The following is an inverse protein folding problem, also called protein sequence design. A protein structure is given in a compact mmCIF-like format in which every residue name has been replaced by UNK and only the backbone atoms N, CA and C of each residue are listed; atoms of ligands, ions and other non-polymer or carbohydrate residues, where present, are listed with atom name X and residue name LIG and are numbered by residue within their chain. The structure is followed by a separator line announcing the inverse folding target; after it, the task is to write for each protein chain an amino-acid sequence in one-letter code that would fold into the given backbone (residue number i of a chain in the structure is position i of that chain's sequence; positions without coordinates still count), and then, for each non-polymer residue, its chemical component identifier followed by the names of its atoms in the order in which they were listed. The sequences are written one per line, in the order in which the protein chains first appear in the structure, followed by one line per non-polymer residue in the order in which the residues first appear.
data_IF_415673113867
#
_entry.id   IF_415673113867
#
_cell.length_a   1.000
_cell.length_b   1.000
_cell.length_c   1.000
_cell.angle_alpha   90.00
_cell.angle_beta   90.00
_cell.angle_gamma   90.00
#
_symmetry.space_group_name_H-M   'P 1'
#
loop_
_entity.id
_entity.type
_entity.pdbx_description
1 polymer ?
#
# COMPACT_ATOMS: atom_id res chain seq x y z
N UNK A 1 6.10 3.08 33.36
CA UNK A 1 6.71 3.69 32.27
C UNK A 1 8.22 2.83 31.22
N UNK A 2 7.29 2.52 30.37
CA UNK A 2 8.29 1.76 29.21
C UNK A 2 8.29 2.85 28.09
N UNK A 3 9.25 2.70 27.51
CA UNK A 3 9.72 3.02 25.79
C UNK A 3 10.81 2.70 25.52
N UNK A 4 10.08 2.16 23.78
CA UNK A 4 11.20 1.31 22.88
C UNK A 4 11.53 2.05 22.11
N UNK A 5 12.46 2.02 21.30
CA UNK A 5 12.55 2.16 20.12
C UNK A 5 13.48 1.26 19.24
N UNK A 6 12.67 0.73 17.81
CA UNK A 6 13.36 -0.44 16.82
C UNK A 6 13.91 0.64 16.08
N UNK A 7 15.07 0.58 14.93
CA UNK A 7 15.27 0.93 13.54
C UNK A 7 15.95 -0.27 12.95
N UNK A 8 15.60 0.19 11.50
CA UNK A 8 16.11 -1.18 10.67
C UNK A 8 16.31 -0.35 9.45
N UNK A 9 17.65 -0.85 8.40
CA UNK A 9 17.62 -0.42 7.52
C UNK A 9 17.94 -1.37 6.35
N UNK A 10 17.24 -1.34 5.04
CA UNK A 10 17.01 -2.14 3.89
C UNK A 10 17.56 -2.01 2.74
N UNK A 11 18.52 -2.65 2.54
CA UNK A 11 19.13 -2.42 0.91
C UNK A 11 18.60 -2.91 0.35
N UNK A 12 18.34 -3.01 -1.49
CA UNK A 12 17.85 -3.33 -2.15
C UNK A 12 19.26 -4.12 -2.78
N UNK A 13 19.59 -5.71 -2.52
CA UNK A 13 19.66 -6.58 -3.14
C UNK A 13 19.46 -6.70 -5.03
N UNK A 14 20.49 -6.39 -5.93
CA UNK A 14 20.76 -6.33 -6.73
C UNK A 14 22.12 -7.51 -7.60
N UNK A 15 22.67 -8.09 -6.72
CA UNK A 15 23.32 -9.13 -7.07
C UNK A 15 22.90 -9.90 -8.03
N UNK A 16 22.10 -10.45 -8.08
CA UNK A 16 21.80 -11.70 -8.86
C UNK A 16 21.07 -10.71 -9.75
N UNK A 17 21.04 -9.74 -10.32
CA UNK A 17 20.72 -9.29 -11.72
C UNK A 17 22.25 -9.20 -12.88
N UNK A 18 22.37 -10.12 -13.07
CA UNK A 18 23.69 -9.71 -14.36
C UNK A 18 23.20 -9.22 -15.51
N UNK A 19 22.93 -8.06 -15.59
CA UNK A 19 22.67 -7.18 -16.92
C UNK A 19 23.51 -6.62 -17.77
N UNK A 20 23.79 -6.84 -18.65
CA UNK A 20 24.81 -6.44 -19.44
C UNK A 20 25.17 -4.84 -19.33
N UNK A 21 25.65 -4.26 -19.46
CA UNK A 21 26.29 -2.70 -19.93
C UNK A 21 25.90 -2.64 -20.87
N UNK A 22 25.86 -0.76 -21.51
CA UNK A 22 25.23 -0.72 -22.95
C UNK A 22 26.32 -0.87 -23.71
N UNK A 23 27.96 -1.40 -24.11
CA UNK A 23 28.74 -1.76 -24.63
C UNK A 23 28.52 -3.27 -24.74
N UNK A 24 28.74 -4.25 -23.60
CA UNK A 24 28.01 -5.43 -23.93
C UNK A 24 26.89 -5.81 -24.19
N UNK A 25 25.79 -5.19 -24.05
CA UNK A 25 24.67 -5.16 -24.72
C UNK A 25 24.53 -5.10 -26.31
N UNK A 26 25.33 -4.29 -26.49
CA UNK A 26 24.99 -3.52 -28.00
C UNK A 26 25.93 -5.14 -28.90
N UNK A 27 27.36 -5.50 -28.47
CA UNK A 27 28.08 -6.52 -28.93
C UNK A 27 27.13 -8.12 -28.80
N UNK A 28 26.66 -8.22 -27.75
CA UNK A 28 25.43 -9.55 -27.73
C UNK A 28 24.99 -9.52 -28.53
N UNK A 29 24.21 -8.48 -29.04
CA UNK A 29 23.09 -8.43 -30.38
C UNK A 29 23.60 -8.40 -31.67
N UNK A 30 24.77 -7.66 -31.68
CA UNK A 30 25.75 -7.84 -32.57
C UNK A 30 26.15 -9.29 -33.41
N UNK A 31 26.51 -10.12 -32.28
CA UNK A 31 26.72 -11.36 -32.10
C UNK A 31 25.41 -12.03 -32.47
N UNK A 32 24.66 -11.96 -31.95
CA UNK A 32 23.56 -12.99 -32.14
C UNK A 32 22.49 -12.47 -33.55
N UNK A 33 23.46 -11.66 -34.42
CA UNK A 33 22.52 -11.52 -35.54
C UNK A 33 22.05 -10.44 -35.81
N UNK A 34 21.52 -9.56 -34.89
CA UNK A 34 20.22 -8.83 -34.69
C UNK A 34 20.22 -8.03 -36.05
N UNK A 35 21.37 -7.51 -36.54
CA UNK A 35 22.17 -6.32 -37.05
C UNK A 35 22.64 -6.76 -38.63
N UNK A 36 22.72 -8.40 -38.68
CA UNK A 36 22.99 -9.01 -40.06
C UNK A 36 22.51 -8.66 -41.45
N UNK A 37 22.49 -8.00 -42.47
CA UNK A 37 21.61 -7.84 -44.03
C UNK A 37 21.10 -9.23 -44.20
N UNK A 38 19.61 -8.59 -43.84
CA UNK A 38 18.71 -9.83 -44.56
C UNK A 38 18.88 -9.76 -46.14
N UNK A 39 18.72 -10.87 -46.94
CA UNK A 39 18.36 -10.87 -48.55
C UNK A 39 17.18 -9.91 -48.62
N UNK A 40 17.25 -8.50 -49.16
CA UNK A 40 16.12 -7.34 -49.26
C UNK A 40 16.06 -6.14 -48.83
N UNK A 41 15.07 -5.56 -49.15
CA UNK A 41 15.45 -3.67 -48.65
C UNK A 41 15.71 -3.38 -47.42
N UNK A 42 15.18 -4.05 -46.25
CA UNK A 42 15.39 -3.93 -44.77
C UNK A 42 16.99 -4.48 -44.74
N UNK A 43 18.36 -4.53 -45.18
CA UNK A 43 19.54 -4.24 -44.56
C UNK A 43 20.18 -2.85 -44.08
N UNK A 44 19.49 -1.90 -44.90
CA UNK A 44 20.20 -0.80 -44.30
C UNK A 44 19.07 -0.14 -42.69
N UNK A 45 18.66 -0.28 -42.82
CA UNK A 45 17.95 -0.39 -41.53
C UNK A 45 17.97 -0.69 -40.43
N UNK A 46 18.74 -1.74 -40.53
CA UNK A 46 19.27 -2.53 -39.51
C UNK A 46 20.47 -2.38 -39.05
N UNK A 47 21.68 -1.82 -40.49
CA UNK A 47 22.94 -1.44 -39.88
C UNK A 47 22.77 -0.23 -39.55
N UNK A 48 21.86 0.88 -39.66
CA UNK A 48 21.53 2.46 -38.87
C UNK A 48 20.81 1.70 -37.60
N UNK A 49 20.29 1.04 -37.38
CA UNK A 49 19.51 1.21 -36.04
C UNK A 49 21.19 0.76 -34.86
N UNK A 50 22.12 -0.19 -35.44
CA UNK A 50 23.49 -0.28 -34.96
C UNK A 50 24.23 0.68 -34.38
N UNK A 51 24.33 1.76 -35.62
CA UNK A 51 25.06 3.08 -35.51
C UNK A 51 24.40 4.08 -34.81
N UNK A 52 22.68 3.99 -34.50
CA UNK A 52 22.00 4.98 -34.16
C UNK A 52 22.24 4.59 -31.91
N UNK A 53 22.68 3.07 -31.91
CA UNK A 53 22.65 2.82 -30.28
C UNK A 53 24.46 3.15 -30.28
N UNK A 54 25.43 2.35 -31.24
CA UNK A 54 26.50 2.85 -30.99
C UNK A 54 26.74 4.54 -30.70
N UNK A 55 26.08 5.55 -31.49
CA UNK A 55 26.28 6.60 -31.46
C UNK A 55 25.94 7.19 -29.60
N UNK A 56 24.62 6.67 -29.23
CA UNK A 56 24.45 7.04 -27.96
C UNK A 56 25.30 6.51 -27.07
N UNK A 57 25.95 5.16 -27.14
CA UNK A 57 26.87 4.61 -26.27
C UNK A 57 28.62 5.66 -26.59
N UNK A 58 28.77 6.04 -27.71
CA UNK A 58 30.32 6.89 -27.78
C UNK A 58 29.85 7.82 -27.05
N UNK A 59 28.89 8.73 -27.29
CA UNK A 59 28.37 9.55 -26.04
C UNK A 59 27.96 9.61 -25.04
N UNK A 60 28.14 8.60 -24.23
CA UNK A 60 28.45 8.32 -22.67
C UNK A 60 26.79 7.76 -22.21
N UNK A 61 26.38 7.06 -23.30
CA UNK A 61 24.81 6.34 -22.75
C UNK A 61 24.68 4.96 -22.40
N UNK A 62 24.93 4.86 -20.71
CA UNK A 62 25.30 3.73 -19.99
C UNK A 62 24.04 3.97 -18.89
N UNK A 63 22.97 3.35 -19.37
CA UNK A 63 21.63 3.72 -18.24
C UNK A 63 21.32 2.49 -17.15
N UNK A 64 22.28 2.43 -16.02
CA UNK A 64 21.59 0.98 -14.93
C UNK A 64 20.16 1.68 -14.43
N UNK A 65 19.31 1.13 -15.26
CA UNK A 65 18.14 1.07 -15.14
C UNK A 65 17.37 0.85 -13.94
N UNK A 66 17.56 -0.64 -13.47
CA UNK A 66 17.28 -1.29 -12.19
C UNK A 66 17.52 -0.32 -10.75
N UNK A 67 18.56 0.31 -10.92
CA UNK A 67 18.94 1.05 -9.27
C UNK A 67 17.92 2.11 -9.46
N UNK A 68 17.86 2.56 -10.45
CA UNK A 68 17.01 4.52 -10.62
C UNK A 68 15.56 4.39 -9.74
N UNK A 69 14.79 3.13 -9.88
CA UNK A 69 13.72 3.32 -8.87
C UNK A 69 13.67 3.28 -7.22
N UNK A 70 15.33 2.62 -7.21
CA UNK A 70 15.57 2.28 -5.57
C UNK A 70 16.05 3.09 -4.70
N UNK A 71 16.21 2.94 -3.48
CA UNK A 71 16.81 3.32 -2.52
C UNK A 71 16.92 2.37 -1.19
N UNK A 72 17.95 3.16 -0.54
CA UNK A 72 18.40 2.36 1.60
C UNK A 72 16.30 2.73 1.75
N UNK A 73 16.31 1.58 2.19
CA UNK A 73 14.66 1.95 3.02
C UNK A 73 15.58 2.00 4.48
N UNK A 74 14.49 3.13 5.41
CA UNK A 74 14.81 3.11 6.66
C UNK A 74 13.27 3.20 7.10
N UNK A 75 13.37 2.16 8.27
CA UNK A 75 12.82 1.76 9.23
C UNK A 75 12.60 1.82 10.26
N UNK A 76 11.43 2.40 10.94
CA UNK A 76 11.22 2.64 13.04
C UNK A 76 10.25 2.71 13.48
N UNK A 77 10.30 2.33 14.38
CA UNK A 77 9.56 2.32 15.58
C UNK A 77 9.72 2.22 16.50
N UNK A 78 8.56 3.00 17.49
CA UNK A 78 8.24 3.92 18.65
C UNK A 78 7.30 2.88 19.26
N UNK A 79 7.25 2.43 20.81
CA UNK A 79 6.73 1.92 21.45
C UNK A 79 6.62 2.99 22.78
N UNK A 80 5.21 3.37 23.13
CA UNK A 80 5.38 3.64 25.02
C UNK A 80 4.35 3.43 25.38
N UNK A 81 4.11 2.72 26.66
CA UNK A 81 3.52 2.14 27.81
C UNK A 81 3.81 2.52 28.72
N UNK A 82 2.44 2.78 29.73
CA UNK A 82 2.37 3.27 31.06
C UNK A 82 1.42 2.59 31.54
N UNK A 83 1.72 2.13 32.41
CA UNK A 83 0.71 1.15 33.54
C UNK A 83 1.10 1.93 35.05
N UNK A 84 -0.16 1.70 35.32
CA UNK A 84 -0.97 2.05 37.28
C UNK A 84 -2.08 1.44 37.88
N UNK A 85 -1.66 1.39 39.13
CA UNK A 85 -2.86 0.74 39.65
C UNK A 85 -2.69 0.34 40.84
N UNK A 86 -3.63 -0.43 41.43
CA UNK A 86 -3.67 -1.10 42.55
C UNK A 86 -4.00 -2.57 42.64
N UNK A 87 -4.59 -3.10 43.89
CA UNK A 87 -5.48 -4.43 43.53
C UNK A 87 -6.91 -4.65 42.68
N UNK A 88 -7.38 -3.10 43.36
CA UNK A 88 -8.86 -3.06 42.27
C UNK A 88 -8.29 -2.63 41.07
N UNK A 89 -7.78 -1.61 40.67
CA UNK A 89 -8.09 -0.83 39.96
C UNK A 89 -6.88 -0.79 38.81
N UNK A 90 -6.55 -1.30 38.01
CA UNK A 90 -5.74 -1.01 37.12
C UNK A 90 -6.04 -0.33 35.83
N UNK A 91 -4.81 0.66 35.59
CA UNK A 91 -4.75 0.55 33.60
C UNK A 91 -3.48 1.13 33.39
N UNK A 92 -3.94 1.09 31.93
CA UNK A 92 -2.67 0.92 30.77
C UNK A 92 -2.75 1.92 29.46
N UNK A 93 -2.06 2.43 29.07
CA UNK A 93 -1.99 3.45 28.04
C UNK A 93 -0.96 2.50 27.15
N UNK A 94 -1.09 2.53 25.65
CA UNK A 94 -0.35 2.35 24.89
C UNK A 94 -0.20 3.53 23.66
N UNK A 95 0.98 3.13 23.41
CA UNK A 95 0.96 4.63 22.03
C UNK A 95 2.09 3.66 21.22
N UNK A 96 1.75 3.54 20.11
CA UNK A 96 3.00 3.31 18.60
C UNK A 96 3.31 3.62 17.84
N UNK A 97 3.83 4.46 16.69
CA UNK A 97 4.46 4.75 15.98
C UNK A 97 5.49 3.91 14.89
N UNK A 98 4.85 3.80 13.78
CA UNK A 98 5.71 2.56 13.16
C UNK A 98 5.76 3.26 11.89
N UNK A 99 6.86 3.74 11.06
CA UNK A 99 7.28 4.55 9.70
C UNK A 99 7.84 3.04 9.07
N UNK A 100 7.46 3.01 8.32
CA UNK A 100 7.86 1.90 6.99
C UNK A 100 8.35 2.59 5.73
N UNK A 101 9.84 2.82 5.33
CA UNK A 101 9.79 2.99 4.07
C UNK A 101 9.73 1.91 3.43
N UNK A 102 9.65 1.54 1.71
CA UNK A 102 10.28 1.03 0.71
C UNK A 102 11.21 1.12 0.16
N UNK A 103 11.93 0.10 -0.09
CA UNK A 103 12.92 0.15 -1.30
C UNK A 103 12.26 0.57 -2.42
N UNK A 104 11.57 0.96 -3.24
CA UNK A 104 11.47 1.54 -3.90
C UNK A 104 10.80 3.00 -3.53
N UNK A 105 11.51 4.17 -4.62
CA UNK A 105 11.75 5.54 -3.71
C UNK A 105 9.89 5.63 -3.54
N UNK A 106 9.91 7.02 -3.18
CA UNK A 106 8.38 7.30 -2.45
C UNK A 106 7.69 6.69 -2.11
N UNK A 107 7.83 5.15 -1.95
CA UNK A 107 7.00 3.64 -1.00
C UNK A 107 7.01 3.94 0.03
N UNK A 108 6.05 4.23 1.32
CA UNK A 108 6.00 4.18 2.23
C UNK A 108 4.62 3.64 3.04
N UNK A 109 4.97 2.88 4.45
CA UNK A 109 3.73 2.58 5.01
C UNK A 109 3.68 2.93 6.48
N UNK A 110 3.15 3.81 7.31
CA UNK A 110 3.09 4.52 8.45
C UNK A 110 2.05 4.33 9.27
N UNK A 111 2.12 3.80 10.22
CA UNK A 111 1.35 3.25 11.35
C UNK A 111 1.22 3.77 12.72
N UNK A 112 0.01 4.54 13.02
CA UNK A 112 0.31 4.88 14.76
C UNK A 112 -1.46 4.18 14.92
N UNK A 113 -0.97 3.88 16.29
CA UNK A 113 -1.65 3.45 16.98
C UNK A 113 -1.62 3.96 18.81
N UNK A 114 -3.21 4.11 19.33
CA UNK A 114 -3.17 4.51 20.73
C UNK A 114 -4.22 3.25 21.44
N UNK A 115 -3.60 2.87 22.35
CA UNK A 115 -4.73 2.20 23.46
C UNK A 115 -4.98 2.46 24.31
N UNK A 116 -6.23 1.94 25.29
CA UNK A 116 -6.22 2.63 26.75
C UNK A 116 -7.00 1.37 27.32
N UNK A 117 -6.56 0.66 28.25
CA UNK A 117 -7.17 -0.42 29.16
C UNK A 117 -7.19 -0.22 30.79
N UNK A 118 -8.38 -0.50 31.43
CA UNK A 118 -8.73 -0.51 32.15
C UNK A 118 -9.64 -1.72 32.95
N UNK A 119 -8.87 -2.76 34.18
CA UNK A 119 -9.17 -3.79 35.12
C UNK A 119 -9.64 -3.49 36.07
N UNK A 120 -10.76 -3.38 36.37
CA UNK A 120 -11.77 -2.73 37.76
C UNK A 120 -11.68 -3.81 38.37
N UNK A 121 -11.54 -4.44 39.40
CA UNK A 121 -12.08 -5.44 40.38
C UNK A 121 -13.01 -5.23 41.87
N UNK A 122 -13.99 -5.37 41.90
CA UNK A 122 -14.82 -5.16 42.78
C UNK A 122 -15.99 -6.29 43.01
N UNK A 123 -15.27 -6.77 44.63
CA UNK A 123 -16.04 -8.06 45.29
C UNK A 123 -16.16 -9.21 44.32
N UNK A 124 -17.31 -9.21 43.97
CA UNK A 124 -17.57 -10.44 43.07
C UNK A 124 -17.89 -10.06 41.73
N UNK A 125 -17.19 -8.62 41.27
CA UNK A 125 -17.10 -8.17 40.08
C UNK A 125 -15.72 -7.96 39.41
N UNK A 126 -15.77 -8.17 38.56
CA UNK A 126 -14.19 -7.70 37.32
C UNK A 126 -14.67 -6.84 36.10
N UNK A 127 -14.25 -5.81 35.96
CA UNK A 127 -15.00 -5.14 34.36
C UNK A 127 -13.31 -4.76 33.73
N UNK A 128 -13.28 -5.14 32.68
CA UNK A 128 -11.85 -4.94 31.62
C UNK A 128 -12.48 -4.44 30.71
N UNK A 129 -12.03 -2.93 30.41
CA UNK A 129 -11.81 -2.46 29.01
C UNK A 129 -10.95 -2.67 28.49
N UNK A 130 -10.65 -2.88 27.03
CA UNK A 130 -9.84 -2.11 26.58
C UNK A 130 -10.20 -1.61 25.13
N UNK A 131 -10.34 -0.05 24.68
CA UNK A 131 -10.58 0.56 23.79
C UNK A 131 -9.11 0.80 22.84
N UNK A 132 -8.72 1.00 21.42
CA UNK A 132 -7.75 1.26 20.62
C UNK A 132 -8.07 1.97 19.66
N UNK A 133 -7.66 2.78 19.14
CA UNK A 133 -7.26 3.46 18.12
C UNK A 133 -6.27 3.31 17.04
N UNK A 134 -6.60 2.85 16.06
CA UNK A 134 -5.26 2.35 14.66
C UNK A 134 -5.55 3.19 13.54
N UNK A 135 -4.61 4.05 13.35
CA UNK A 135 -4.55 4.87 11.86
C UNK A 135 -3.47 4.36 11.16
N UNK A 136 -3.71 4.17 9.70
CA UNK A 136 -2.40 3.73 8.55
C UNK A 136 -2.70 4.45 7.59
N UNK A 137 -1.77 5.20 6.78
CA UNK A 137 -1.28 5.47 5.66
C UNK A 137 -0.17 4.71 4.92
N UNK A 138 -0.98 4.23 3.62
CA UNK A 138 0.24 3.59 2.67
C UNK A 138 0.15 4.57 1.29
N UNK A 139 0.91 4.67 1.25
CA UNK A 139 1.58 4.83 -0.55
C UNK A 139 2.30 3.88 -1.61
N UNK A 140 1.61 4.04 -2.65
CA UNK A 140 2.34 2.76 -4.06
C UNK A 140 3.63 3.87 -4.39
N UNK A 141 4.58 3.34 -4.79
CA UNK A 141 5.22 4.48 -5.68
C UNK A 141 5.67 4.49 -6.96
N UNK A 142 5.32 6.10 -7.06
CA UNK A 142 5.45 6.69 -8.30
C UNK A 142 5.95 6.07 -9.74
N UNK A 143 7.20 5.22 -9.25
CA UNK A 143 8.13 4.92 -10.07
C UNK A 143 7.50 3.33 -10.91
N UNK A 144 6.18 3.17 -10.15
CA UNK A 144 5.46 2.17 -10.91
C UNK A 144 6.24 0.58 -10.40
N UNK A 145 5.95 -0.44 -11.42
CA UNK A 145 6.62 -2.01 -10.78
C UNK A 145 8.35 -1.69 -11.01
N UNK A 146 9.14 -3.26 -10.25
CA UNK A 146 10.54 -3.36 -10.13
C UNK A 146 10.79 -3.57 -11.82
N UNK A 147 9.90 -4.72 -12.16
CA UNK A 147 9.88 -5.16 -13.53
C UNK A 147 9.68 -4.31 -14.71
N UNK A 148 9.48 -3.56 -14.42
CA UNK A 148 9.33 -2.26 -15.64
C UNK A 148 10.52 -1.93 -16.20
N UNK A 149 11.16 -2.01 -15.26
CA UNK A 149 13.17 -1.35 -15.49
C UNK A 149 13.81 -2.65 -15.69
N UNK A 150 13.78 -3.67 -15.54
CA UNK A 150 14.40 -5.07 -15.87
C UNK A 150 14.08 -5.22 -17.45
N UNK A 151 13.58 -4.70 -17.62
CA UNK A 151 13.30 -4.85 -19.82
C UNK A 151 13.88 -3.66 -20.31
N UNK A 152 14.30 -2.29 -19.90
CA UNK A 152 15.16 -1.52 -20.35
C UNK A 152 15.94 -1.58 -21.09
N UNK A 153 16.71 -1.24 -22.11
CA UNK A 153 18.07 -1.35 -22.51
C UNK A 153 18.80 0.06 -22.06
N UNK A 154 20.03 -0.50 -21.81
CA UNK A 154 21.13 0.37 -21.32
C UNK A 154 21.21 1.55 -22.12
N UNK A 155 21.66 1.23 -23.34
CA UNK A 155 22.04 2.81 -23.98
C UNK A 155 20.73 3.47 -24.24
N UNK A 156 19.32 3.40 -23.52
CA UNK A 156 18.42 4.31 -23.70
C UNK A 156 18.55 5.45 -22.93
N UNK A 157 18.73 6.87 -23.14
CA UNK A 157 18.77 8.19 -22.00
C UNK A 157 17.49 8.28 -21.73
N UNK A 158 17.79 9.01 -20.67
CA UNK A 158 16.53 9.24 -19.33
C UNK A 158 16.22 10.24 -19.93
N UNK A 159 17.16 11.52 -20.47
CA UNK A 159 16.97 12.77 -20.97
C UNK A 159 16.99 12.86 -22.61
N UNK A 160 16.61 14.26 -22.65
CA UNK A 160 16.91 14.96 -24.10
C UNK A 160 18.14 15.71 -24.11
N UNK A 161 18.41 15.86 -25.01
CA UNK A 161 19.28 16.82 -25.59
C UNK A 161 19.44 18.56 -24.98
N UNK A 162 18.31 19.05 -24.61
CA UNK A 162 17.84 19.82 -23.68
C UNK A 162 17.95 19.76 -22.34
N UNK A 163 18.12 18.69 -21.84
CA UNK A 163 17.83 18.03 -20.30
C UNK A 163 16.51 18.17 -20.11
N UNK A 164 15.42 18.06 -20.74
CA UNK A 164 14.11 17.70 -20.81
C UNK A 164 14.11 15.89 -20.53
N UNK A 165 13.36 15.81 -19.72
CA UNK A 165 13.08 13.96 -19.91
C UNK A 165 12.14 13.77 -20.71
N UNK A 166 12.98 12.36 -21.16
CA UNK A 166 11.87 11.54 -22.57
C UNK A 166 10.82 11.05 -22.18
N UNK A 167 9.88 11.10 -22.57
CA UNK A 167 8.40 10.57 -22.45
C UNK A 167 8.79 8.90 -23.02
N UNK A 168 9.35 8.79 -23.89
CA UNK A 168 9.06 7.82 -24.77
C UNK A 168 11.09 6.97 -25.00
N UNK A 169 11.32 6.18 -24.81
CA UNK A 169 12.43 5.97 -24.67
C UNK A 169 12.23 5.68 -26.27
N UNK A 170 14.14 5.52 -26.66
CA UNK A 170 13.97 5.33 -28.13
C UNK A 170 14.65 3.96 -28.72
N UNK A 171 15.11 3.33 -27.99
CA UNK A 171 15.49 2.00 -28.60
C UNK A 171 14.78 1.15 -27.99
N UNK A 172 14.04 0.64 -26.64
CA UNK A 172 13.31 -0.28 -26.27
C UNK A 172 11.95 -0.23 -26.53
N UNK A 173 11.54 -1.17 -27.02
CA UNK A 173 9.79 -1.06 -27.40
C UNK A 173 9.32 -2.74 -26.82
N UNK A 174 7.99 -2.39 -26.76
CA UNK A 174 7.32 -3.43 -25.96
C UNK A 174 6.17 -3.29 -26.96
N UNK A 175 5.76 -4.51 -27.36
CA UNK A 175 4.88 -4.96 -28.47
C UNK A 175 5.12 -3.77 -29.92
N UNK A 176 6.12 -4.04 -29.77
CA UNK A 176 5.99 -2.93 -31.33
C UNK A 176 6.33 -1.59 -31.13
N UNK A 177 6.03 -1.00 -30.31
CA UNK A 177 5.92 0.67 -29.91
C UNK A 177 7.02 0.75 -28.53
N UNK A 178 7.53 2.10 -28.89
CA UNK A 178 8.30 2.33 -28.20
C UNK A 178 7.96 2.30 -26.34
N UNK A 179 9.13 1.92 -25.71
CA UNK A 179 8.54 2.14 -24.15
C UNK A 179 8.44 3.62 -23.82
N UNK A 180 7.68 3.60 -22.68
CA UNK A 180 7.55 4.54 -21.73
C UNK A 180 8.33 4.94 -20.82
N UNK A 181 9.02 5.99 -20.58
CA UNK A 181 10.28 6.24 -19.35
C UNK A 181 9.29 6.03 -18.45
N UNK A 182 9.62 4.79 -17.34
CA UNK A 182 9.04 5.22 -16.04
C UNK A 182 9.73 6.46 -15.29
N UNK A 183 10.93 7.14 -15.62
CA UNK A 183 11.13 8.46 -15.16
C UNK A 183 10.28 9.18 -14.80
N UNK A 184 9.81 9.54 -15.96
CA UNK A 184 9.14 10.39 -16.81
C UNK A 184 7.83 10.06 -15.80
N UNK A 185 7.16 9.18 -15.80
CA UNK A 185 5.84 8.82 -15.01
C UNK A 185 5.73 9.08 -13.35
N UNK A 186 6.99 8.92 -13.00
CA UNK A 186 7.76 9.35 -11.68
C UNK A 186 7.52 10.72 -11.14
N UNK A 187 8.06 11.48 -12.07
CA UNK A 187 8.13 12.74 -12.44
C UNK A 187 6.59 13.62 -12.01
N UNK A 188 5.95 13.02 -12.41
CA UNK A 188 4.51 13.80 -11.95
C UNK A 188 3.83 14.01 -11.07
N UNK A 189 2.61 14.57 -10.84
CA UNK A 189 1.76 14.45 -9.80
C UNK A 189 0.97 13.48 -9.20
N UNK A 190 0.98 12.48 -10.19
CA UNK A 190 0.67 10.98 -10.13
C UNK A 190 0.81 10.42 -8.99
N UNK A 191 -0.33 10.09 -7.91
CA UNK A 191 0.12 9.64 -6.71
C UNK A 191 -1.28 8.51 -6.78
N UNK A 192 -0.69 7.26 -5.81
CA UNK A 192 -1.96 6.32 -5.20
C UNK A 192 -1.79 5.78 -3.56
N UNK A 193 -2.74 6.45 -2.70
CA UNK A 193 -2.36 6.36 -1.42
C UNK A 193 -3.77 5.14 -1.07
N UNK A 194 -3.80 4.66 -0.23
CA UNK A 194 -4.59 3.92 0.86
C UNK A 194 -4.52 4.72 2.53
N UNK A 195 -5.74 4.80 3.01
CA UNK A 195 -5.70 5.09 4.38
C UNK A 195 -6.57 4.28 4.89
N UNK A 196 -6.04 3.69 6.40
CA UNK A 196 -7.44 3.76 7.16
C UNK A 196 -7.87 3.74 8.43
N UNK A 197 -8.74 4.51 9.30
CA UNK A 197 -8.87 5.23 10.64
C UNK A 197 -9.58 3.24 11.56
N UNK A 198 -9.16 2.87 12.02
CA UNK A 198 -10.00 1.95 13.20
C UNK A 198 -10.09 2.28 14.85
N UNK A 199 -11.04 1.99 14.91
CA UNK A 199 -11.62 1.67 16.31
C UNK A 199 -12.00 0.94 17.45
N UNK A 200 -11.46 -0.10 17.81
CA UNK A 200 -11.94 -1.45 18.53
C UNK A 200 -11.97 -0.87 19.72
N UNK A 201 -13.46 -0.97 20.57
CA UNK A 201 -13.67 -1.42 22.17
C UNK A 201 -13.69 -2.67 22.30
N UNK A 202 -13.33 -3.22 23.42
CA UNK A 202 -13.36 -4.99 23.65
C UNK A 202 -14.07 -4.61 25.51
N UNK A 203 -15.06 -4.86 26.27
CA UNK A 203 -15.36 -5.07 27.57
C UNK A 203 -15.92 -6.06 27.99
N UNK A 204 -15.26 -6.28 28.61
CA UNK A 204 -15.63 -7.93 29.75
C UNK A 204 -16.28 -7.86 30.86
N UNK A 205 -16.91 -8.54 31.14
CA UNK A 205 -17.80 -8.20 32.85
C UNK A 205 -17.52 -9.49 33.64
N UNK A 206 -16.70 -10.30 34.44
CA UNK A 206 -17.13 -11.02 35.17
C UNK A 206 -17.43 -11.15 36.28
N UNK A 207 -18.87 -11.76 36.66
CA UNK A 207 -19.61 -11.38 37.92
C UNK A 207 -19.30 -13.13 38.69
N UNK A 208 -18.91 -13.40 39.87
CA UNK A 208 -18.47 -14.19 40.57
C UNK A 208 -19.92 -14.14 41.45
N UNK A 209 -20.84 -15.31 41.33
CA UNK A 209 -22.46 -14.67 41.94
C UNK A 209 -22.06 -15.66 43.17
N UNK A 210 -21.70 -16.89 43.25
CA UNK A 210 -21.37 -17.57 44.57
C UNK A 210 -19.86 -18.68 44.12
N UNK A 211 -19.65 -19.00 44.79
CA UNK A 211 -18.36 -20.45 44.77
C UNK A 211 -18.54 -21.34 43.33
N UNK A 212 -19.83 -21.51 42.98
CA UNK A 212 -19.84 -23.09 42.30
C UNK A 212 -20.63 -21.68 40.97
N UNK A 213 -20.47 -20.85 40.86
CA UNK A 213 -21.85 -20.20 39.74
C UNK A 213 -21.25 -18.42 39.54
N UNK A 214 -20.70 -18.86 37.94
CA UNK A 214 -20.36 -17.35 37.55
C UNK A 214 -20.48 -17.10 36.28
N UNK A 215 -20.60 -16.18 35.95
CA UNK A 215 -21.24 -15.24 34.75
C UNK A 215 -20.49 -14.46 34.12
N UNK A 216 -19.82 -14.57 32.65
CA UNK A 216 -19.01 -13.98 32.10
C UNK A 216 -19.61 -13.46 30.47
N UNK A 217 -19.58 -12.14 30.38
CA UNK A 217 -20.12 -11.58 29.14
C UNK A 217 -18.69 -10.54 28.74
N UNK A 218 -19.03 -10.68 27.35
CA UNK A 218 -18.09 -10.12 26.35
C UNK A 218 -18.69 -9.15 25.17
N UNK A 219 -18.48 -7.80 25.14
CA UNK A 219 -19.28 -7.29 24.00
C UNK A 219 -17.67 -6.74 23.25
N UNK A 220 -17.57 -7.27 21.77
CA UNK A 220 -16.43 -6.38 20.74
C UNK A 220 -17.33 -5.02 19.95
N UNK A 221 -16.81 -4.61 19.41
CA UNK A 221 -17.30 -3.78 18.57
C UNK A 221 -16.17 -3.19 17.63
N UNK A 222 -16.04 -3.09 16.61
CA UNK A 222 -14.97 -2.99 15.39
C UNK A 222 -15.50 -1.89 14.64
N UNK A 223 -15.11 -0.28 14.75
CA UNK A 223 -15.35 0.30 13.53
C UNK A 223 -14.37 0.94 12.40
N UNK A 224 -14.37 0.84 11.24
CA UNK A 224 -13.48 0.79 10.29
C UNK A 224 -13.70 2.07 9.35
N UNK A 225 -12.79 2.64 9.12
CA UNK A 225 -12.96 3.61 7.87
C UNK A 225 -11.68 3.73 6.95
N UNK A 226 -12.20 3.28 5.73
CA UNK A 226 -11.06 3.19 4.21
C UNK A 226 -11.39 4.43 3.62
N UNK A 227 -10.06 4.77 2.83
CA UNK A 227 -10.28 5.79 1.61
C UNK A 227 -8.84 5.35 1.03
N UNK A 228 -8.75 5.12 -0.19
CA UNK A 228 -8.38 4.71 -1.10
C UNK A 228 -8.36 6.61 -1.95
N UNK A 229 -7.27 6.53 -2.72
CA UNK A 229 -7.10 7.52 -3.63
C UNK A 229 -6.10 7.64 -4.60
N UNK A 230 -6.39 7.16 -6.08
CA UNK A 230 -5.49 6.86 -6.98
C UNK A 230 -5.89 8.42 -8.46
N UNK A 231 -4.77 9.26 -8.35
CA UNK A 231 -4.23 10.38 -9.60
C UNK A 231 -3.52 9.90 -10.41
N UNK A 232 -4.11 9.71 -11.55
CA UNK A 232 -3.08 9.94 -12.47
C UNK A 232 -3.27 11.14 -13.12
N UNK A 233 -1.75 11.82 -13.39
CA UNK A 233 -1.76 13.42 -14.04
C UNK A 233 -2.42 12.77 -15.38
N UNK A 234 -2.82 14.34 -16.45
CA UNK A 234 -3.15 14.93 -17.34
C UNK A 234 -2.06 14.20 -18.22
N UNK A 235 -1.03 14.43 -17.99
CA UNK A 235 0.73 14.36 -18.92
C UNK A 235 1.15 12.88 -18.80
N UNK A 236 0.47 11.90 -18.12
CA UNK A 236 1.05 10.65 -17.70
C UNK A 236 0.14 9.90 -18.55
N UNK A 237 1.24 9.03 -19.63
CA UNK A 237 0.69 7.98 -20.54
C UNK A 237 0.02 7.16 -20.13
N UNK A 238 -0.49 7.23 -18.72
CA UNK A 238 -1.31 5.57 -18.54
C UNK A 238 -2.75 6.21 -18.04
N UNK A 239 -3.06 7.20 -19.00
CA UNK A 239 -4.42 7.92 -18.23
C UNK A 239 -5.15 7.31 -19.03
N UNK A 240 -6.53 7.13 -18.86
CA UNK A 240 -7.42 5.97 -19.70
C UNK A 240 -7.63 6.81 -20.66
N UNK A 241 -7.72 7.89 -21.05
CA UNK A 241 -8.30 8.76 -22.29
C UNK A 241 -7.09 9.55 -23.67
N UNK A 242 -5.71 8.64 -22.79
CA UNK A 242 -4.58 8.92 -24.10
C UNK A 242 -4.96 8.57 -25.68
N UNK A 243 -5.55 7.35 -25.33
CA UNK A 243 -6.04 7.10 -26.84
C UNK A 243 -7.29 7.62 -27.18
N UNK A 244 -7.89 8.79 -26.94
CA UNK A 244 -9.19 9.29 -27.28
C UNK A 244 -8.73 11.28 -28.03
N UNK A 245 -9.22 10.93 -28.67
CA UNK A 245 -8.95 12.77 -29.78
C UNK A 245 -9.40 13.80 -28.74
N UNK A 246 -9.54 13.52 -27.32
CA UNK A 246 -9.89 14.61 -26.90
C UNK A 246 -8.98 14.89 -25.74
N UNK A 247 -7.97 15.96 -25.71
CA UNK A 247 -7.35 16.33 -24.98
C UNK A 247 -7.39 16.69 -23.26
N UNK A 248 -8.75 17.38 -23.73
CA UNK A 248 -9.64 18.09 -22.44
C UNK A 248 -9.97 17.20 -21.12
N UNK A 249 -9.93 15.98 -21.89
CA UNK A 249 -10.20 14.90 -20.82
C UNK A 249 -9.37 14.06 -20.48
N UNK A 250 -8.00 14.57 -20.73
CA UNK A 250 -6.89 13.77 -20.04
C UNK A 250 -6.57 13.92 -18.12
N UNK A 251 -6.09 13.21 -17.56
CA UNK A 251 -5.89 12.50 -16.25
C UNK A 251 -7.42 11.84 -15.59
N UNK A 252 -6.57 11.02 -14.65
CA UNK A 252 -7.83 10.32 -14.12
C UNK A 252 -8.14 10.65 -12.12
N UNK A 253 -9.08 10.71 -11.57
CA UNK A 253 -8.88 10.44 -10.25
C UNK A 253 -10.14 9.49 -9.93
N UNK A 254 -9.33 7.89 -9.36
CA UNK A 254 -10.45 7.05 -8.66
C UNK A 254 -10.43 7.15 -7.04
N UNK A 255 -11.29 7.75 -6.68
CA UNK A 255 -11.65 7.64 -5.08
C UNK A 255 -12.39 6.79 -4.86
N UNK A 256 -12.08 5.56 -3.61
CA UNK A 256 -13.03 4.67 -2.59
C UNK A 256 -12.69 5.07 -1.44
N UNK A 257 -14.01 4.46 -0.94
CA UNK A 257 -14.50 5.06 0.43
C UNK A 257 -15.03 3.74 0.92
N UNK A 258 -14.76 3.23 1.99
CA UNK A 258 -15.77 2.49 2.96
C UNK A 258 -15.44 2.39 4.67
N UNK A 259 -16.61 1.89 4.68
CA UNK A 259 -16.98 1.57 5.90
C UNK A 259 -17.45 0.41 6.58
N UNK A 260 -16.84 -0.02 7.85
CA UNK A 260 -17.31 -1.31 8.19
C UNK A 260 -17.69 -1.09 9.61
N UNK A 261 -18.71 -1.63 10.21
CA UNK A 261 -19.12 -2.07 11.62
C UNK A 261 -19.32 -3.50 11.74
N UNK A 262 -18.45 -4.12 13.00
CA UNK A 262 -18.78 -5.39 13.54
C UNK A 262 -18.59 -5.19 14.89
N UNK A 263 -19.90 -5.99 15.12
CA UNK A 263 -20.03 -6.39 16.69
C UNK A 263 -20.21 -7.90 17.09
N UNK A 264 -19.68 -8.24 18.26
CA UNK A 264 -19.26 -9.75 18.76
C UNK A 264 -19.99 -9.51 20.58
N UNK A 265 -21.18 -9.91 20.35
CA UNK A 265 -21.25 -9.93 21.83
C UNK A 265 -21.71 -11.55 22.44
N UNK A 266 -21.06 -11.79 23.57
CA UNK A 266 -20.82 -13.27 24.18
C UNK A 266 -21.58 -13.25 25.73
N UNK A 267 -22.12 -14.29 25.69
CA UNK A 267 -22.45 -14.82 27.09
C UNK A 267 -22.22 -15.94 27.73
N UNK A 268 -21.60 -16.37 28.72
CA UNK A 268 -21.53 -17.30 29.36
C UNK A 268 -21.64 -17.52 30.82
N UNK A 269 -22.03 -18.68 31.38
CA UNK A 269 -23.08 -19.17 33.01
C UNK A 269 -21.65 -20.57 33.11
N UNK A 270 -21.29 -20.23 34.02
CA UNK A 270 -20.53 -21.36 34.98
C UNK A 270 -21.20 -21.79 35.54
N UNK A 271 -21.23 -23.09 35.99
CA UNK A 271 -21.33 -23.75 36.95
C UNK A 271 -20.36 -24.64 37.09
N UNK A 272 -19.49 -24.79 38.44
CA UNK A 272 -18.40 -25.70 38.97
C UNK A 272 -18.73 -26.53 40.75
N UNK A 273 -19.01 -27.64 40.69
CA UNK A 273 -19.26 -27.82 41.99
C UNK A 273 -18.14 -28.83 42.37
N UNK A 274 -17.67 -29.09 43.35
CA UNK A 274 -17.33 -30.80 43.59
C UNK A 274 -17.87 -31.31 44.25
N UNK A 275 -18.79 -32.35 44.15
CA UNK A 275 -19.84 -32.94 45.37
C UNK A 275 -18.67 -34.73 45.66
N UNK A 276 -17.76 -34.80 47.26
CA UNK A 276 -17.47 -35.74 47.45
C UNK A 276 -15.84 -35.77 46.23
N UNK A 277 -16.20 -37.30 45.45
CA UNK A 277 -15.29 -37.80 44.55
C UNK A 277 -15.33 -37.04 43.14
N UNK A 278 -16.77 -36.39 42.87
CA UNK A 278 -16.91 -35.99 41.34
C UNK A 278 -16.75 -34.60 41.37
N UNK A 279 -16.51 -33.91 40.82
CA UNK A 279 -16.84 -32.90 40.21
C UNK A 279 -17.47 -32.80 38.74
N UNK A 280 -18.70 -31.66 38.83
CA UNK A 280 -19.59 -31.57 37.73
C UNK A 280 -18.96 -29.57 37.51
N UNK A 281 -18.67 -29.90 35.69
CA UNK A 281 -18.90 -28.75 35.20
C UNK A 281 -19.64 -28.92 34.18
N UNK A 282 -20.71 -27.55 34.02
CA UNK A 282 -21.55 -27.24 33.50
C UNK A 282 -21.26 -25.81 32.98
N UNK A 283 -21.95 -25.59 31.42
CA UNK A 283 -21.60 -24.08 30.48
C UNK A 283 -22.46 -24.16 29.57
N UNK A 284 -23.37 -22.81 29.78
CA UNK A 284 -24.36 -22.41 29.06
C UNK A 284 -23.93 -21.45 28.32
N UNK A 285 -23.66 -20.99 26.77
CA UNK A 285 -23.28 -20.36 26.13
C UNK A 285 -24.17 -19.39 25.01
N UNK A 286 -24.35 -17.88 25.24
CA UNK A 286 -24.93 -17.35 23.73
C UNK A 286 -23.92 -16.19 23.56
N UNK A 287 -23.92 -16.57 21.72
CA UNK A 287 -23.13 -15.99 20.83
C UNK A 287 -23.85 -15.17 19.53
N UNK A 288 -23.55 -13.44 20.10
CA UNK A 288 -24.02 -13.12 18.76
C UNK A 288 -23.49 -12.02 17.96
N UNK A 289 -23.26 -12.09 16.55
CA UNK A 289 -22.42 -11.52 15.68
C UNK A 289 -23.10 -10.79 14.70
N UNK A 290 -22.38 -9.65 14.25
CA UNK A 290 -23.32 -9.05 13.10
C UNK A 290 -21.62 -7.91 12.65
N UNK A 291 -21.66 -8.07 11.35
CA UNK A 291 -20.68 -7.74 10.19
C UNK A 291 -21.40 -6.91 9.43
N UNK A 292 -21.25 -5.07 9.43
CA UNK A 292 -22.51 -4.34 8.54
C UNK A 292 -20.86 -3.65 7.74
N UNK A 293 -21.03 -3.88 6.33
CA UNK A 293 -19.76 -3.35 5.29
C UNK A 293 -20.20 -2.31 4.31
N UNK A 294 -19.53 -1.03 4.09
CA UNK A 294 -20.53 -0.17 2.78
C UNK A 294 -19.00 -0.28 2.18
N UNK A 295 -19.36 0.41 1.11
CA UNK A 295 -17.99 1.04 0.00
C UNK A 295 -18.94 1.61 -1.01
N UNK A 296 -17.87 2.99 -1.40
CA UNK A 296 -18.51 3.39 -2.39
C UNK A 296 -17.25 3.93 -3.91
N UNK A 297 -17.47 3.88 -4.95
CA UNK A 297 -16.14 4.10 -5.87
C UNK A 297 -16.61 4.83 -6.66
N UNK A 298 -15.58 5.84 -6.58
CA UNK A 298 -15.88 6.96 -8.06
C UNK A 298 -15.00 7.75 -8.91
N UNK A 299 -15.05 7.35 -10.23
CA UNK A 299 -14.32 7.78 -11.19
C UNK A 299 -14.62 9.07 -11.85
N UNK A 300 -13.33 10.12 -11.16
CA UNK A 300 -12.93 11.94 -11.99
C UNK A 300 -12.61 11.62 -13.71
N UNK A 301 -12.45 12.01 -13.80
CA UNK A 301 -11.91 12.70 -15.33
C UNK A 301 -11.27 14.00 -15.37
N UNK A 302 -10.69 14.12 -16.67
CA UNK A 302 -10.42 15.65 -17.16
C UNK A 302 -10.34 16.41 -16.00
N UNK A 303 -8.71 16.59 -15.97
CA UNK A 303 -8.32 17.73 -15.23
C UNK A 303 -7.11 18.96 -16.14
N UNK A 304 -7.30 19.91 -15.58
CA UNK A 304 -6.53 20.98 -16.01
C UNK A 304 -5.25 20.69 -15.84
N UNK A 305 -4.20 20.16 -15.25
CA UNK A 305 -2.68 20.16 -14.70
C UNK A 305 -2.72 18.78 -13.43
N UNK A 306 -1.54 18.09 -13.33
CA UNK A 306 -1.33 17.63 -12.28
C UNK A 306 -1.08 17.87 -10.27
N UNK A 307 -1.55 19.74 -10.70
CA UNK A 307 -1.70 20.21 -9.88
C UNK A 307 -2.90 20.86 -9.19
N UNK A 308 -3.83 20.28 -10.17
CA UNK A 308 -5.56 20.00 -9.87
C UNK A 308 -6.28 19.06 -9.74
N UNK A 309 -5.59 18.07 -8.39
CA UNK A 309 -6.12 16.86 -8.44
C UNK A 309 -7.14 17.12 -7.51
N UNK A 310 -8.09 17.85 -7.49
CA UNK A 310 -9.34 17.74 -6.86
C UNK A 310 -10.18 17.29 -7.37
N UNK A 311 -11.75 16.58 -6.86
CA UNK A 311 -12.37 16.45 -7.82
C UNK A 311 -13.51 17.48 -8.23
N UNK A 312 -12.97 18.34 -7.47
CA UNK A 312 -13.65 19.75 -8.23
C UNK A 312 -13.35 20.67 -9.74
N UNK A 313 -11.97 20.19 -9.68
CA UNK A 313 -11.67 20.63 -11.41
C UNK A 313 -11.74 19.26 -11.93
N UNK A 314 -12.26 18.17 -11.77
CA UNK A 314 -12.51 17.19 -12.94
C UNK A 314 -13.66 17.95 -14.10
N UNK A 315 -13.41 17.48 -15.19
CA UNK A 315 -14.27 17.97 -16.15
C UNK A 315 -15.46 17.03 -16.71
N UNK A 316 -15.62 15.62 -16.14
CA UNK A 316 -16.79 14.95 -15.38
C UNK A 316 -16.22 13.85 -14.53
N UNK A 317 -17.63 12.80 -14.29
CA UNK A 317 -17.63 11.28 -13.46
C UNK A 317 -17.81 11.01 -14.79
N UNK A 318 -16.63 9.99 -15.07
CA UNK A 318 -17.49 8.79 -15.72
C UNK A 318 -18.16 7.50 -15.51
N UNK A 319 -18.26 6.89 -14.37
CA UNK A 319 -19.37 5.90 -14.45
C UNK A 319 -19.99 6.36 -12.92
N UNK A 320 -21.72 6.54 -13.25
CA UNK A 320 -21.99 6.45 -11.86
C UNK A 320 -21.64 6.05 -10.68
N UNK A 321 -21.33 6.90 -9.25
CA UNK A 321 -20.90 6.17 -8.59
C UNK A 321 -21.43 4.71 -7.69
N UNK A 322 -20.69 3.91 -7.91
CA UNK A 322 -20.95 2.50 -7.01
C UNK A 322 -21.01 2.36 -5.66
N UNK A 323 -22.14 2.19 -5.20
CA UNK A 323 -22.43 1.66 -3.95
C UNK A 323 -22.51 0.03 -3.50
N UNK A 324 -21.37 -0.45 -2.88
CA UNK A 324 -21.70 -1.62 -2.34
C UNK A 324 -21.85 -1.89 -1.23
N UNK A 325 -22.74 -2.96 -0.43
CA UNK A 325 -23.32 -2.82 0.75
C UNK A 325 -23.36 -4.74 1.15
N UNK A 326 -23.06 -5.04 2.55
CA UNK A 326 -23.11 -6.45 2.86
C UNK A 326 -23.35 -6.61 4.19
N UNK A 327 -24.11 -7.78 4.67
CA UNK A 327 -24.16 -7.84 5.89
C UNK A 327 -24.66 -9.52 6.39
N UNK A 328 -23.91 -9.32 7.26
CA UNK A 328 -23.88 -10.87 7.82
C UNK A 328 -24.11 -10.51 9.38
N UNK A 329 -24.71 -11.90 9.66
CA UNK A 329 -25.91 -11.55 11.18
C UNK A 329 -25.57 -12.94 11.88
#
# INVERSE_FOLDING_TARGET
VTYSLTGGVTFPDLSDYNLANAEEKLEIERLAGLYDPEEGATSISKQDAYWRRYKNIAEGADTDWISKPLRNAVTHKHSLYIEGGNSDLRYALDASFNGDNGVMKKSYRNRTGVGFSVDYRLKNFQVKNYISYGYVKAQESPYGSFSDYTTLLPYDRCFNEDGSMRRKLQFTQIKGLSALNPLYEASLQSYDYDKYDEIIDNVSVNWFINDYLSMKGQFSVTKQFTKGERFVDPESNKSSTQASSNELLTGDLYVDKGERTMWDAQAFLYYQQSIAKNNINLSVGFNATSDFTESTSTHYRGFPSGEFHSSNYAAEVVDKPTKSQSQTR
#
